data_IF_206712074037
#
_entry.id   IF_206712074037
#
_cell.length_a   1.000
_cell.length_b   1.000
_cell.length_c   1.000
_cell.angle_alpha   90.00
_cell.angle_beta   90.00
_cell.angle_gamma   90.00
#
_symmetry.space_group_name_H-M   'P 1'
#
loop_
_entity.id
_entity.type
_entity.pdbx_description
1 polymer ?
#
# COMPACT_ATOMS: atom_id res chain seq x y z
N UNK A 1 23.06 -30.77 -46.06
CA UNK A 1 23.73 -30.17 -45.24
C UNK A 1 24.74 -29.40 -45.19
N UNK A 2 24.95 -28.49 -44.31
CA UNK A 2 25.70 -27.35 -43.82
C UNK A 2 25.60 -25.79 -45.14
N UNK A 3 24.79 -25.47 -45.12
CA UNK A 3 24.56 -23.87 -45.45
C UNK A 3 25.11 -22.86 -43.73
N UNK A 4 26.10 -22.45 -43.46
CA UNK A 4 26.42 -21.27 -43.04
C UNK A 4 27.69 -20.75 -42.62
N UNK A 5 27.61 -20.60 -44.27
CA UNK A 5 29.08 -19.40 -44.57
C UNK A 5 28.65 -18.09 -43.43
N UNK A 6 29.40 -18.36 -42.35
CA UNK A 6 29.51 -17.14 -41.70
C UNK A 6 30.89 -16.46 -43.10
N UNK A 7 30.07 -14.95 -43.33
CA UNK A 7 30.77 -13.90 -44.32
C UNK A 7 31.95 -13.70 -43.52
N UNK A 8 33.24 -13.85 -43.53
CA UNK A 8 34.28 -13.39 -43.17
C UNK A 8 34.36 -12.34 -43.61
N UNK A 9 35.26 -10.90 -43.41
CA UNK A 9 35.16 -9.59 -44.07
C UNK A 9 36.39 -10.09 -44.84
N UNK A 10 36.64 -9.23 -45.64
CA UNK A 10 37.92 -9.19 -46.42
C UNK A 10 39.06 -9.64 -45.86
N UNK A 11 39.28 -9.17 -45.00
CA UNK A 11 40.48 -9.47 -43.69
C UNK A 11 40.63 -10.87 -43.13
N UNK A 12 39.89 -11.58 -43.22
CA UNK A 12 39.35 -12.96 -42.36
C UNK A 12 39.39 -13.07 -40.86
N UNK A 13 38.79 -11.95 -40.20
CA UNK A 13 38.44 -11.86 -39.06
C UNK A 13 37.01 -12.61 -38.98
N UNK A 14 36.44 -13.65 -38.03
CA UNK A 14 35.15 -13.64 -37.31
C UNK A 14 34.38 -12.53 -37.19
N UNK A 15 33.65 -12.75 -37.86
CA UNK A 15 32.42 -11.38 -37.35
C UNK A 15 31.90 -12.15 -35.99
N UNK A 16 32.32 -11.74 -34.69
CA UNK A 16 31.70 -11.98 -33.61
C UNK A 16 30.49 -11.02 -33.43
N UNK A 17 29.47 -10.84 -34.04
CA UNK A 17 28.62 -10.20 -33.62
C UNK A 17 27.75 -10.62 -32.33
N UNK A 18 28.52 -10.08 -31.67
CA UNK A 18 28.06 -10.02 -30.03
C UNK A 18 26.79 -10.34 -29.68
N UNK A 19 26.60 -11.39 -28.48
CA UNK A 19 25.28 -10.99 -27.63
C UNK A 19 23.88 -11.69 -28.25
N UNK A 20 24.03 -12.71 -28.14
CA UNK A 20 22.46 -13.64 -27.96
C UNK A 20 22.12 -13.76 -26.47
N UNK A 21 22.62 -13.85 -25.78
CA UNK A 21 22.50 -14.21 -24.42
C UNK A 21 22.26 -13.41 -23.20
N UNK A 22 21.69 -12.24 -23.22
CA UNK A 22 21.39 -11.34 -21.88
C UNK A 22 20.40 -10.66 -22.22
N UNK A 23 19.49 -11.33 -22.64
CA UNK A 23 18.09 -10.43 -22.60
C UNK A 23 16.66 -11.13 -22.37
N UNK A 24 17.23 -12.03 -20.86
CA UNK A 24 15.81 -13.47 -19.74
C UNK A 24 16.30 -12.85 -18.91
N UNK A 25 16.91 -12.18 -18.18
CA UNK A 25 17.27 -11.86 -16.57
C UNK A 25 16.76 -10.86 -16.01
N UNK A 26 16.31 -10.16 -16.50
CA UNK A 26 15.11 -8.83 -15.68
C UNK A 26 14.36 -8.66 -15.91
N UNK A 27 13.02 -9.77 -15.96
CA UNK A 27 11.47 -9.37 -15.81
C UNK A 27 11.08 -9.54 -14.60
N UNK A 28 11.47 -8.58 -13.77
CA UNK A 28 11.24 -8.57 -11.97
C UNK A 28 10.84 -6.93 -11.93
N UNK A 29 9.49 -6.62 -12.63
CA UNK A 29 9.42 -5.18 -11.94
C UNK A 29 10.27 -4.35 -11.17
N UNK A 30 11.11 -3.53 -11.05
CA UNK A 30 11.91 -3.22 -10.56
C UNK A 30 11.14 -2.23 -9.20
N UNK A 31 12.03 -2.11 -8.34
CA UNK A 31 11.20 -1.29 -7.09
C UNK A 31 10.69 -0.16 -7.60
N UNK A 32 11.40 0.78 -8.10
CA UNK A 32 11.26 1.74 -9.30
C UNK A 32 10.13 1.70 -9.96
N UNK A 33 9.61 0.78 -10.91
CA UNK A 33 8.70 0.46 -11.73
C UNK A 33 7.21 0.25 -10.99
N UNK A 34 7.29 -0.83 -10.07
CA UNK A 34 6.44 -1.18 -9.02
C UNK A 34 6.05 0.51 -8.27
N UNK A 35 6.98 1.30 -7.74
CA UNK A 35 6.22 2.65 -7.15
C UNK A 35 5.65 3.49 -8.12
N UNK A 36 5.93 3.46 -10.06
CA UNK A 36 5.70 4.35 -10.54
C UNK A 36 3.97 3.64 -10.58
N UNK A 37 4.02 2.29 -10.86
CA UNK A 37 2.33 1.87 -11.04
C UNK A 37 1.39 2.08 -9.98
N UNK A 38 1.80 2.08 -8.68
CA UNK A 38 1.57 2.08 -7.63
C UNK A 38 1.08 3.86 -7.22
N UNK A 39 1.93 4.60 -8.11
CA UNK A 39 1.12 5.83 -7.84
C UNK A 39 0.07 6.59 -9.08
N UNK A 40 0.30 5.38 -10.14
CA UNK A 40 -0.62 5.84 -10.86
C UNK A 40 -2.10 5.22 -10.56
N UNK A 41 -2.05 4.39 -9.61
CA UNK A 41 -3.26 3.25 -9.19
C UNK A 41 -3.78 4.26 -8.18
N UNK A 42 -2.40 4.91 -6.93
CA UNK A 42 -3.68 5.93 -5.96
C UNK A 42 -4.17 7.21 -6.87
N UNK A 43 -3.78 7.28 -8.23
CA UNK A 43 -4.60 8.53 -8.93
C UNK A 43 -5.99 8.65 -9.16
N UNK A 44 -6.36 7.18 -9.24
CA UNK A 44 -7.51 6.56 -9.40
C UNK A 44 -8.60 6.90 -8.02
N UNK A 45 -7.91 6.52 -6.62
CA UNK A 45 -8.31 6.81 -6.12
C UNK A 45 -9.15 8.35 -5.65
N UNK A 46 -10.67 8.22 -5.01
CA UNK A 46 -11.33 9.38 -5.07
C UNK A 46 -10.59 9.70 -3.61
N UNK A 47 -9.94 10.16 -3.33
CA UNK A 47 -9.51 11.09 -2.53
C UNK A 47 -10.88 12.18 -1.31
N UNK A 48 -11.73 12.08 -0.13
CA UNK A 48 -12.33 12.58 0.24
C UNK A 48 -12.28 14.14 0.25
N UNK A 49 -13.26 14.70 0.01
CA UNK A 49 -12.93 16.37 0.14
C UNK A 49 -12.28 16.62 1.50
N UNK A 50 -11.99 17.96 2.03
CA UNK A 50 -11.75 18.11 2.79
C UNK A 50 -12.90 18.59 4.35
N UNK A 51 -13.91 18.74 3.72
CA UNK A 51 -15.46 18.98 4.31
C UNK A 51 -15.62 17.43 4.36
N UNK A 52 -15.80 16.50 3.67
CA UNK A 52 -16.40 15.31 4.29
C UNK A 52 -15.51 14.82 5.29
N UNK A 53 -14.14 14.63 5.36
CA UNK A 53 -13.54 14.48 6.11
C UNK A 53 -13.53 14.79 7.36
N UNK A 54 -13.73 16.55 7.58
CA UNK A 54 -14.38 16.90 8.65
C UNK A 54 -15.90 16.55 8.82
N UNK A 55 -16.59 16.47 8.26
CA UNK A 55 -17.91 15.90 8.54
C UNK A 55 -17.54 14.70 9.50
N UNK A 56 -17.09 13.24 8.98
CA UNK A 56 -16.73 12.52 9.68
C UNK A 56 -15.87 12.02 10.67
N UNK A 57 -15.46 13.21 10.76
CA UNK A 57 -14.37 13.45 12.42
C UNK A 57 -15.13 13.98 13.51
N UNK A 58 -16.47 14.68 12.87
CA UNK A 58 -17.17 15.39 14.00
C UNK A 58 -18.34 14.22 14.75
N UNK A 59 -18.56 13.38 13.36
CA UNK A 59 -19.41 12.59 14.10
C UNK A 59 -18.80 11.86 14.41
N UNK A 60 -17.87 10.89 14.47
CA UNK A 60 -16.67 10.33 15.04
C UNK A 60 -16.28 11.06 16.79
N UNK A 61 -16.62 12.05 16.63
CA UNK A 61 -16.19 12.99 17.88
C UNK A 61 -17.53 12.75 18.66
N UNK A 62 -18.22 12.82 18.28
CA UNK A 62 -19.25 13.03 19.23
C UNK A 62 -19.91 11.56 19.63
N UNK A 63 -20.21 11.04 18.54
CA UNK A 63 -19.76 9.36 18.98
C UNK A 63 -19.07 9.18 20.27
N UNK A 64 -17.91 9.12 20.28
CA UNK A 64 -16.90 9.48 21.43
C UNK A 64 -17.12 9.63 22.64
N UNK A 65 -17.63 10.83 22.42
CA UNK A 65 -18.14 11.83 23.80
C UNK A 65 -19.12 11.09 24.51
N UNK A 66 -20.72 10.70 23.59
CA UNK A 66 -21.96 9.72 24.13
C UNK A 66 -21.12 8.68 25.05
N UNK A 67 -20.11 7.85 24.10
CA UNK A 67 -19.64 6.50 24.81
C UNK A 67 -18.94 6.56 26.03
N UNK A 68 -18.12 7.48 25.94
CA UNK A 68 -17.33 8.14 26.74
C UNK A 68 -18.13 8.59 28.47
N UNK A 69 -18.96 9.14 28.10
CA UNK A 69 -20.37 9.81 29.08
C UNK A 69 -20.95 8.67 29.19
N UNK A 70 -21.70 7.59 28.72
CA UNK A 70 -22.43 6.92 28.93
C UNK A 70 -21.41 5.70 29.72
N UNK A 71 -20.25 5.49 29.45
CA UNK A 71 -19.66 4.52 30.39
C UNK A 71 -18.97 4.71 31.78
N UNK A 72 -18.89 6.57 31.93
CA UNK A 72 -18.51 7.04 32.94
C UNK A 72 -20.12 7.46 33.90
N UNK A 73 -21.00 7.56 33.45
CA UNK A 73 -21.99 7.30 34.09
C UNK A 73 -22.71 6.19 34.61
N UNK A 74 -22.18 4.66 34.36
CA UNK A 74 -22.50 3.68 34.68
C UNK A 74 -21.52 3.51 35.45
N UNK A 75 -20.21 3.63 35.02
CA UNK A 75 -19.11 3.33 36.26
C UNK A 75 -19.72 3.98 37.81
N UNK A 76 -20.03 5.20 37.81
CA UNK A 76 -20.68 5.88 38.87
C UNK A 76 -21.81 5.45 39.57
N UNK A 77 -22.67 5.07 38.80
CA UNK A 77 -23.91 4.50 39.33
C UNK A 77 -23.09 2.86 40.11
N UNK A 78 -22.80 2.16 39.56
CA UNK A 78 -21.94 0.62 39.82
C UNK A 78 -21.02 0.87 41.29
N UNK A 79 -20.36 2.26 40.62
CA UNK A 79 -19.19 2.82 42.25
C UNK A 79 -19.78 2.61 43.62
N UNK A 80 -20.84 3.61 43.44
CA UNK A 80 -21.97 3.91 44.51
C UNK A 80 -22.65 2.43 44.96
N UNK A 81 -23.18 1.79 44.04
CA UNK A 81 -23.96 0.53 44.42
C UNK A 81 -23.18 -0.41 45.29
N UNK A 82 -21.98 -0.64 44.74
CA UNK A 82 -20.63 -1.55 45.10
C UNK A 82 -20.38 -0.68 46.56
N UNK A 83 -20.19 0.43 46.85
CA UNK A 83 -19.90 0.96 48.24
C UNK A 83 -21.18 0.46 49.14
N UNK A 84 -22.47 0.83 48.55
CA UNK A 84 -23.50 0.59 49.55
C UNK A 84 -23.74 -0.71 50.06
N UNK A 85 -23.64 -1.56 48.98
CA UNK A 85 -23.52 -3.24 49.14
C UNK A 85 -22.52 -3.70 50.32
N UNK A 86 -21.39 -3.32 50.37
CA UNK A 86 -20.18 -3.61 51.15
C UNK A 86 -20.24 -2.65 52.28
N UNK A 87 -21.01 -1.20 52.62
CA UNK A 87 -21.00 -0.41 53.95
C UNK A 87 -22.04 -0.96 54.54
N UNK A 88 -23.19 -2.09 53.80
CA UNK A 88 -24.26 -2.33 54.46
C UNK A 88 -24.45 -3.77 55.26
#
# INVERSE_FOLDING_TARGET
MLQRQGELGPDGEPIRARRGTQQRAKERTGPVEFAREVRSELRKVAWPTRSETINYSIITIVTLIFFTLLIFGIDWVFSEAVLKLFNA
#
